data_IF_147486598454
#
_entry.id   IF_147486598454
#
_cell.length_a   1.000
_cell.length_b   1.000
_cell.length_c   1.000
_cell.angle_alpha   90.00
_cell.angle_beta   90.00
_cell.angle_gamma   90.00
#
_symmetry.space_group_name_H-M   'P 1'
#
loop_
_entity.id
_entity.type
_entity.pdbx_description
1 polymer ?
#
# COMPACT_ATOMS: atom_id res chain seq x y z
N UNK A 1 -6.18 -6.32 -15.11
CA UNK A 1 -7.74 -5.64 -15.90
C UNK A 1 -8.30 -6.31 -16.54
N UNK A 2 -7.44 -7.27 -17.82
CA UNK A 2 -8.24 -7.47 -18.63
C UNK A 2 -9.39 -8.84 -18.59
N UNK A 3 -9.15 -9.36 -17.04
CA UNK A 3 -10.06 -10.19 -16.87
C UNK A 3 -11.11 -10.08 -16.45
N UNK A 4 -11.08 -8.81 -15.96
CA UNK A 4 -12.60 -7.97 -15.26
C UNK A 4 -13.26 -7.26 -16.71
N UNK A 5 -12.47 -7.44 -17.92
CA UNK A 5 -12.77 -6.67 -18.84
C UNK A 5 -13.83 -7.46 -19.70
N UNK A 6 -13.16 -8.92 -19.71
CA UNK A 6 -13.12 -10.12 -20.89
C UNK A 6 -15.00 -10.60 -20.06
N UNK A 7 -14.64 -10.18 -18.70
CA UNK A 7 -16.40 -10.98 -17.71
C UNK A 7 -17.39 -9.70 -18.17
N UNK A 8 -17.06 -9.10 -19.19
CA UNK A 8 -18.08 -7.63 -19.20
C UNK A 8 -18.01 -6.41 -17.98
N UNK A 9 -16.96 -6.57 -17.55
CA UNK A 9 -16.63 -5.33 -16.41
C UNK A 9 -15.87 -3.96 -17.19
N UNK A 10 -16.39 -2.93 -16.59
CA UNK A 10 -15.11 -1.75 -16.62
C UNK A 10 -14.37 -1.28 -15.97
N UNK A 11 -13.31 -0.64 -16.23
CA UNK A 11 -12.18 -0.31 -15.86
C UNK A 11 -11.74 1.22 -16.03
N UNK A 12 -11.91 2.15 -15.31
CA UNK A 12 -11.87 3.07 -15.31
C UNK A 12 -10.65 3.60 -14.97
N UNK A 13 -9.33 3.70 -15.56
CA UNK A 13 -8.09 4.30 -14.67
C UNK A 13 -8.17 5.99 -15.17
N UNK A 14 -7.01 6.43 -13.80
CA UNK A 14 -7.06 7.75 -13.96
C UNK A 14 -8.18 8.84 -13.50
N UNK A 15 -9.44 8.10 -12.79
CA UNK A 15 -10.30 9.12 -12.42
C UNK A 15 -10.22 8.48 -11.02
N UNK A 16 -10.47 9.94 -10.23
CA UNK A 16 -10.09 9.42 -8.79
C UNK A 16 -11.55 10.09 -8.61
N UNK A 17 -12.28 9.22 -7.29
CA UNK A 17 -13.68 9.20 -6.66
C UNK A 17 -13.31 11.01 -5.87
N UNK A 18 -14.08 12.05 -6.09
CA UNK A 18 -13.84 13.19 -5.30
C UNK A 18 -14.67 13.08 -4.34
N UNK A 19 -16.18 12.88 -4.73
CA UNK A 19 -17.06 12.96 -4.02
C UNK A 19 -18.27 11.92 -3.86
N UNK A 20 -18.86 11.77 -2.83
CA UNK A 20 -20.24 10.49 -2.71
C UNK A 20 -21.49 10.91 -2.46
N UNK A 21 -22.03 11.01 -2.76
CA UNK A 21 -23.69 11.69 -2.49
C UNK A 21 -24.71 10.43 -1.74
N UNK A 22 -25.24 11.02 -1.03
CA UNK A 22 -25.91 9.65 0.37
C UNK A 22 -27.22 10.63 0.08
N UNK A 23 -28.46 9.59 0.04
CA UNK A 23 -29.87 10.11 0.31
C UNK A 23 -30.38 8.74 0.98
N UNK A 24 -30.89 8.77 2.25
CA UNK A 24 -32.03 7.79 3.35
C UNK A 24 -30.87 6.64 3.41
N UNK A 25 -29.63 6.59 4.16
CA UNK A 25 -28.63 6.36 4.42
C UNK A 25 -28.47 5.18 3.25
N UNK A 26 -28.70 5.60 1.84
CA UNK A 26 -27.71 5.03 0.87
C UNK A 26 -27.12 5.76 0.19
N UNK A 27 -26.04 5.19 -0.48
CA UNK A 27 -25.22 6.00 -1.57
C UNK A 27 -26.32 6.24 -2.82
N UNK A 28 -26.74 7.62 -2.92
CA UNK A 28 -27.15 7.86 -4.47
C UNK A 28 -26.18 7.47 -5.44
N UNK A 29 -25.56 8.29 -6.00
CA UNK A 29 -23.84 8.76 -6.81
C UNK A 29 -22.47 8.40 -6.48
N UNK A 30 -21.59 8.36 -7.19
CA UNK A 30 -20.65 8.52 -6.90
C UNK A 30 -19.64 9.45 -7.90
N UNK A 31 -19.26 11.15 -7.59
CA UNK A 31 -18.55 11.44 -8.99
C UNK A 31 -16.95 11.81 -8.54
N UNK A 32 -16.42 11.79 -10.11
CA UNK A 32 -15.14 10.99 -10.07
C UNK A 32 -14.58 13.39 -10.20
N UNK A 33 -13.11 13.16 -10.05
CA UNK A 33 -12.83 14.59 -10.57
C UNK A 33 -12.45 14.99 -12.34
N UNK A 34 -13.07 14.24 -12.86
CA UNK A 34 -13.31 14.45 -14.62
C UNK A 34 -14.84 14.84 -14.38
N UNK A 35 -15.84 14.91 -13.87
CA UNK A 35 -16.83 15.28 -13.86
C UNK A 35 -17.96 13.92 -14.07
N UNK A 36 -17.46 12.76 -14.00
CA UNK A 36 -18.31 11.61 -14.36
C UNK A 36 -19.00 11.38 -13.28
N UNK A 37 -20.39 10.73 -13.10
CA UNK A 37 -21.08 10.16 -12.19
C UNK A 37 -21.51 8.82 -12.57
N UNK A 38 -21.57 8.16 -11.31
CA UNK A 38 -21.81 6.86 -11.52
C UNK A 38 -22.71 6.44 -10.43
N UNK A 39 -23.99 5.50 -11.16
CA UNK A 39 -25.02 4.68 -10.12
C UNK A 39 -25.11 3.35 -10.41
N UNK A 40 -25.45 2.80 -8.80
CA UNK A 40 -25.32 1.34 -8.50
C UNK A 40 -26.29 1.13 -7.62
N UNK A 41 -26.85 -0.17 -7.79
CA UNK A 41 -27.50 -0.72 -6.33
C UNK A 41 -26.71 -1.10 -5.55
N UNK A 42 -25.53 -1.65 -5.38
CA UNK A 42 -24.26 -2.00 -4.79
C UNK A 42 -22.84 -1.26 -4.98
N UNK A 43 -22.18 -0.42 -3.93
CA UNK A 43 -20.76 0.11 -3.67
C UNK A 43 -19.84 -0.79 -3.08
N UNK A 44 -18.94 -0.64 -3.48
CA UNK A 44 -17.71 -1.83 -2.62
C UNK A 44 -16.30 -0.56 -2.74
N UNK A 45 -16.58 -0.51 -1.70
CA UNK A 45 -15.22 0.94 -1.24
C UNK A 45 -13.92 -0.23 -0.86
N UNK A 46 -13.08 0.14 -1.51
CA UNK A 46 -11.46 -0.62 -1.43
C UNK A 46 -10.43 0.41 -0.85
N UNK A 47 -10.95 1.37 -0.82
CA UNK A 47 -9.63 2.68 -0.01
C UNK A 47 -9.84 2.13 0.85
N UNK A 48 -8.84 3.52 2.07
CA UNK A 48 -8.59 3.75 3.32
C UNK A 48 -9.91 4.21 4.04
N UNK A 49 -10.61 3.21 4.80
CA UNK A 49 -11.55 3.90 5.82
C UNK A 49 -11.67 6.01 6.38
N UNK A 50 -10.33 5.68 6.88
CA UNK A 50 -10.51 7.21 6.33
C UNK A 50 -10.87 8.33 5.54
N UNK A 51 -9.79 7.77 4.43
CA UNK A 51 -9.97 8.41 3.35
C UNK A 51 -11.86 8.51 2.83
N UNK A 52 -12.16 7.54 2.83
CA UNK A 52 -13.44 7.10 2.39
C UNK A 52 -14.59 7.93 3.01
N UNK A 53 -13.93 8.08 4.73
CA UNK A 53 -14.83 9.19 5.27
C UNK A 53 -14.99 10.71 4.40
N UNK A 54 -13.96 10.95 4.43
CA UNK A 54 -13.92 12.72 3.53
C UNK A 54 -14.50 12.54 2.50
N UNK A 55 -14.61 11.23 1.67
CA UNK A 55 -15.43 11.19 0.39
C UNK A 55 -17.10 11.79 0.94
N UNK A 56 -17.68 10.98 2.19
CA UNK A 56 -19.03 11.07 2.20
C UNK A 56 -19.62 12.74 3.04
N UNK A 57 -20.37 12.59 2.63
CA UNK A 57 -21.35 13.81 3.15
C UNK A 57 -20.75 13.96 5.05
N UNK A 58 -20.68 15.28 5.70
CA UNK A 58 -20.80 14.92 6.90
C UNK A 58 -22.30 14.59 7.64
N UNK A 59 -22.04 13.81 8.60
CA UNK A 59 -23.05 13.13 9.40
C UNK A 59 -23.62 11.72 8.77
N UNK A 60 -23.04 11.27 8.24
CA UNK A 60 -23.26 10.59 7.55
C UNK A 60 -22.95 8.75 8.25
N UNK A 61 -21.64 9.18 8.95
CA UNK A 61 -21.86 8.16 9.91
C UNK A 61 -21.35 9.03 11.39
N UNK A 62 -21.96 8.10 12.26
CA UNK A 62 -21.96 8.75 14.09
C UNK A 62 -20.02 9.12 14.10
N UNK A 63 -20.04 10.55 15.16
CA UNK A 63 -18.80 10.89 15.59
C UNK A 63 -18.19 10.14 16.15
N UNK A 64 -18.80 8.90 16.99
CA UNK A 64 -18.17 8.08 17.62
C UNK A 64 -17.46 7.25 16.87
N UNK A 65 -18.19 6.40 15.54
CA UNK A 65 -17.67 5.68 14.71
C UNK A 65 -16.13 6.58 14.05
N UNK A 66 -16.46 8.06 13.38
CA UNK A 66 -15.43 8.55 12.57
C UNK A 66 -14.43 8.55 13.45
N UNK A 67 -14.49 9.44 14.68
CA UNK A 67 -13.46 9.26 15.62
C UNK A 67 -12.33 8.09 15.99
N UNK A 68 -13.25 6.72 16.08
CA UNK A 68 -12.48 5.30 16.32
C UNK A 68 -11.70 5.46 15.23
N UNK A 69 -11.97 5.27 13.62
CA UNK A 69 -11.67 5.47 12.53
C UNK A 69 -10.63 5.94 12.32
N UNK A 70 -10.42 7.24 12.86
CA UNK A 70 -9.31 8.31 13.06
C UNK A 70 -7.93 7.93 13.81
N UNK A 71 -8.50 6.99 14.88
CA UNK A 71 -7.59 7.18 16.23
C UNK A 71 -7.21 5.46 16.12
N UNK A 72 -7.55 4.64 15.45
CA UNK A 72 -6.82 3.26 14.76
C UNK A 72 -5.37 3.94 14.28
N UNK A 73 -3.75 3.30 14.89
CA UNK A 73 -2.96 3.55 14.39
C UNK A 73 -2.98 2.82 12.90
N UNK A 74 -2.25 3.66 12.00
CA UNK A 74 -1.76 2.72 10.91
C UNK A 74 -0.86 1.96 11.03
N UNK A 75 -0.05 0.99 9.90
CA UNK A 75 1.18 0.22 10.18
C UNK A 75 2.45 1.29 9.56
N UNK A 76 3.53 0.20 9.34
CA UNK A 76 4.71 1.22 9.28
C UNK A 76 4.24 1.17 7.49
N UNK A 77 4.77 2.41 6.53
CA UNK A 77 5.31 2.27 5.26
C UNK A 77 6.51 1.34 5.25
N UNK A 78 7.23 2.30 3.77
CA UNK A 78 8.63 1.69 3.66
C UNK A 78 9.25 2.75 2.79
N UNK A 79 10.38 2.56 2.90
CA UNK A 79 11.60 3.19 2.01
C UNK A 79 11.90 1.89 1.00
N UNK A 80 11.60 2.16 0.07
CA UNK A 80 12.24 1.17 -1.08
C UNK A 80 13.21 1.56 -2.11
N UNK A 81 14.22 1.03 -2.45
CA UNK A 81 14.83 1.29 -3.75
C UNK A 81 14.61 0.09 -5.17
N UNK A 82 14.25 0.92 -5.99
CA UNK A 82 14.64 0.29 -7.34
C UNK A 82 15.88 0.28 -8.10
N UNK A 83 16.73 -0.54 -8.76
CA UNK A 83 17.58 -0.52 -9.03
C UNK A 83 17.07 -1.07 -10.69
N UNK A 84 17.52 -0.77 -12.01
CA UNK A 84 17.74 -1.41 -12.94
C UNK A 84 19.34 -1.74 -13.27
N UNK A 85 19.26 -2.70 -13.72
CA UNK A 85 20.61 -3.70 -14.02
C UNK A 85 20.49 -3.01 -15.53
N UNK A 86 22.24 -2.96 -15.84
CA UNK A 86 22.85 -2.86 -17.33
C UNK A 86 22.70 -4.32 -17.97
N UNK A 87 22.11 -4.05 -19.29
CA UNK A 87 22.37 -5.25 -19.96
C UNK A 87 23.91 -6.21 -20.11
N UNK A 88 24.14 -6.92 -19.55
CA UNK A 88 25.20 -8.01 -19.49
C UNK A 88 25.69 -7.66 -17.95
N UNK A 89 24.97 -7.77 -17.46
CA UNK A 89 25.56 -7.65 -15.54
C UNK A 89 25.62 -8.99 -15.78
N UNK A 90 26.37 -9.41 -14.55
CA UNK A 90 26.83 -10.75 -14.03
C UNK A 90 26.03 -10.62 -12.77
N UNK A 91 25.07 -10.00 -11.94
CA UNK A 91 24.50 -9.90 -10.87
C UNK A 91 23.02 -11.39 -11.30
N UNK A 92 23.18 -12.10 -10.38
CA UNK A 92 22.89 -13.56 -10.55
C UNK A 92 21.09 -13.21 -10.25
N UNK A 93 20.08 -13.73 -10.60
CA UNK A 93 19.00 -13.83 -10.58
C UNK A 93 19.14 -14.73 -9.33
N UNK A 94 17.96 -14.50 -8.03
CA UNK A 94 18.04 -14.96 -7.21
C UNK A 94 16.75 -15.26 -6.79
N UNK A 95 16.10 -16.50 -6.96
CA UNK A 95 14.46 -16.88 -6.68
C UNK A 95 13.96 -17.15 -5.42
N UNK A 96 14.08 -15.85 -4.79
CA UNK A 96 13.88 -16.85 -3.37
C UNK A 96 14.38 -14.83 -2.34
N UNK A 97 13.64 -14.54 -1.54
CA UNK A 97 13.64 -13.39 -0.58
C UNK A 97 15.18 -13.23 0.16
N UNK A 98 15.94 -12.35 0.20
CA UNK A 98 17.09 -12.10 1.19
C UNK A 98 17.29 -11.02 1.75
N UNK A 99 17.32 -11.30 3.03
CA UNK A 99 17.17 -10.30 4.14
C UNK A 99 18.35 -9.64 4.54
N UNK A 100 18.56 -8.60 4.65
CA UNK A 100 19.89 -7.83 5.68
C UNK A 100 19.33 -7.53 6.83
N UNK A 101 19.71 -7.72 7.91
CA UNK A 101 19.85 -7.01 9.24
C UNK A 101 20.68 -6.90 10.15
N UNK A 102 21.08 -5.91 10.60
CA UNK A 102 22.40 -5.05 11.08
C UNK A 102 22.43 -5.68 12.05
N UNK A 103 21.45 -6.65 13.47
CA UNK A 103 21.43 -7.36 14.42
C UNK A 103 20.56 -8.05 14.92
N UNK A 104 20.68 -9.12 15.83
CA UNK A 104 19.60 -10.46 16.42
C UNK A 104 18.77 -9.15 16.78
N UNK A 105 19.13 -7.72 17.63
CA UNK A 105 17.98 -7.30 18.66
C UNK A 105 17.40 -6.15 17.61
N UNK A 106 17.73 -6.01 16.60
CA UNK A 106 16.55 -5.12 15.54
C UNK A 106 15.34 -5.88 14.75
N UNK A 107 15.34 -6.73 15.05
CA UNK A 107 14.25 -7.91 14.32
C UNK A 107 12.88 -7.32 14.39
N UNK A 108 12.55 -6.80 15.59
CA UNK A 108 11.42 -6.70 16.30
C UNK A 108 10.95 -5.40 16.69
N UNK A 109 11.91 -4.08 15.13
CA UNK A 109 12.19 -2.92 15.86
C UNK A 109 12.84 -2.64 14.45
N UNK A 110 13.16 -3.65 13.03
CA UNK A 110 13.24 -3.06 12.09
C UNK A 110 11.77 -1.82 11.46
N UNK A 111 11.06 -1.24 11.78
CA UNK A 111 10.11 0.24 11.38
C UNK A 111 10.52 1.22 12.73
N UNK A 112 11.56 0.97 13.59
CA UNK A 112 11.46 1.86 14.50
C UNK A 112 13.11 2.89 13.46
N UNK A 113 12.76 4.25 13.37
CA UNK A 113 13.65 4.79 12.30
C UNK A 113 14.49 5.74 13.08
N UNK A 114 15.98 5.81 13.42
CA UNK A 114 16.76 6.48 13.63
C UNK A 114 17.64 6.32 12.23
N UNK A 115 17.48 8.00 11.60
CA UNK A 115 18.56 9.15 10.44
C UNK A 115 20.06 8.29 10.34
N UNK A 116 20.68 8.10 11.51
CA UNK A 116 21.96 7.42 11.32
C UNK A 116 22.35 6.12 11.33
N UNK A 117 21.32 5.42 11.87
CA UNK A 117 21.11 4.05 11.87
C UNK A 117 20.66 3.09 10.65
N UNK A 118 20.00 3.68 10.53
CA UNK A 118 19.08 3.29 9.06
C UNK A 118 20.06 2.80 7.60
N UNK A 119 19.41 1.61 6.87
CA UNK A 119 18.45 1.16 7.50
C UNK A 119 18.79 -0.15 8.48
N UNK A 120 17.83 -0.43 9.59
CA UNK A 120 18.30 -1.46 10.68
C UNK A 120 18.15 -3.13 9.86
N UNK A 121 16.68 -2.90 8.78
CA UNK A 121 17.32 -4.43 8.22
C UNK A 121 16.18 -3.85 6.83
N UNK A 122 16.54 -4.94 5.95
CA UNK A 122 15.76 -4.63 4.35
C UNK A 122 15.12 -6.22 3.96
N UNK A 123 14.60 -6.27 3.07
CA UNK A 123 14.13 -7.15 2.29
C UNK A 123 15.09 -6.78 1.03
N UNK A 124 15.48 -8.04 0.53
CA UNK A 124 16.26 -7.77 -1.41
C UNK A 124 15.29 -8.78 -2.24
N UNK A 125 15.07 -8.57 -3.17
CA UNK A 125 14.35 -9.39 -4.23
C UNK A 125 14.80 -9.05 -5.36
N UNK A 126 15.17 -10.12 -6.33
CA UNK A 126 15.37 -9.98 -7.96
C UNK A 126 13.90 -10.28 -8.29
N UNK A 127 13.38 -8.81 -8.72
CA UNK A 127 11.43 -9.86 -9.67
C UNK A 127 12.00 -10.18 -10.35
N UNK A 128 11.15 -11.65 -10.59
CA UNK A 128 11.15 -12.56 -11.98
C UNK A 128 10.43 -11.11 -13.41
N UNK A 129 11.05 -11.37 -14.57
CA UNK A 129 10.81 -10.46 -15.79
C UNK A 129 10.53 -11.42 -16.45
N UNK A 130 9.94 -11.08 -18.29
CA UNK A 130 9.61 -12.05 -19.45
C UNK A 130 11.23 -12.18 -19.92
N UNK A 131 12.29 -11.75 -19.21
CA UNK A 131 14.29 -11.97 -19.53
C UNK A 131 14.34 -13.20 -18.33
N UNK A 132 13.31 -13.69 -18.49
CA UNK A 132 14.10 -15.26 -17.13
C UNK A 132 15.23 -15.80 -17.47
N UNK A 133 16.52 -15.20 -16.66
CA UNK A 133 17.89 -16.16 -17.32
C UNK A 133 18.44 -16.28 -15.90
N UNK A 134 20.22 -16.50 -16.24
CA UNK A 134 20.88 -17.23 -15.11
C UNK A 134 20.90 -15.27 -14.74
N UNK A 135 20.79 -14.29 -14.70
CA UNK A 135 21.17 -13.01 -14.17
C UNK A 135 19.92 -11.63 -14.38
N UNK A 136 19.73 -11.15 -13.09
CA UNK A 136 18.76 -10.60 -12.73
C UNK A 136 19.07 -9.27 -13.99
N UNK A 137 17.84 -8.58 -13.92
CA UNK A 137 17.49 -7.29 -14.62
C UNK A 137 17.07 -6.27 -13.99
N UNK A 138 16.90 -6.38 -12.81
CA UNK A 138 16.36 -5.49 -11.85
C UNK A 138 16.37 -6.01 -10.33
N UNK A 139 16.68 -5.05 -9.11
CA UNK A 139 16.38 -5.41 -7.86
C UNK A 139 15.67 -4.36 -6.91
N UNK A 140 14.64 -4.72 -6.43
CA UNK A 140 14.24 -4.27 -5.19
C UNK A 140 14.38 -4.52 -3.82
N UNK A 141 14.71 -3.33 -2.93
CA UNK A 141 15.09 -3.09 -1.58
C UNK A 141 13.72 -2.74 -1.21
N UNK A 142 13.66 -3.21 0.18
CA UNK A 142 12.42 -2.44 1.00
C UNK A 142 12.56 -2.58 2.25
N UNK A 143 12.45 -1.41 2.91
CA UNK A 143 13.41 -1.16 4.04
C UNK A 143 12.17 -1.04 4.62
N UNK A 144 11.53 -1.31 6.03
CA UNK A 144 10.38 -0.87 6.73
C UNK A 144 10.45 0.60 7.57
N UNK A 145 9.73 1.41 7.69
CA UNK A 145 10.02 3.04 7.59
C UNK A 145 8.60 3.40 8.05
N UNK A 146 8.67 3.91 9.34
CA UNK A 146 7.24 4.66 10.06
C UNK A 146 6.64 6.16 9.32
N UNK A 147 6.06 6.52 8.99
CA UNK A 147 5.51 7.52 8.44
C UNK A 147 5.65 8.69 9.41
N UNK A 148 6.49 8.83 10.37
CA UNK A 148 6.92 9.44 11.22
C UNK A 148 8.15 10.30 10.78
N UNK A 149 9.08 9.99 10.10
CA UNK A 149 10.09 10.05 9.35
C UNK A 149 9.90 10.99 8.48
N UNK A 150 8.36 11.00 8.05
CA UNK A 150 8.61 12.08 6.74
C UNK A 150 7.26 13.04 6.97
N UNK A 151 6.64 13.08 8.46
CA UNK A 151 5.59 13.93 9.09
C UNK A 151 6.62 15.22 8.45
N UNK A 152 7.34 16.05 8.59
CA UNK A 152 7.52 17.24 8.48
C UNK A 152 7.20 17.54 7.14
N UNK A 153 7.58 16.72 5.78
CA UNK A 153 6.97 16.87 4.73
C UNK A 153 5.31 16.20 4.26
N UNK A 154 4.64 16.08 4.94
CA UNK A 154 3.20 15.34 4.84
C UNK A 154 2.16 16.78 3.85
N UNK A 155 2.72 18.08 4.08
CA UNK A 155 1.69 18.80 3.32
C UNK A 155 2.15 18.89 1.84
N UNK A 156 3.22 18.54 1.55
CA UNK A 156 4.11 18.24 -0.10
C UNK A 156 3.39 17.16 -0.83
N UNK A 157 3.56 16.74 -2.24
CA UNK A 157 3.25 16.31 -2.99
C UNK A 157 4.49 15.42 -3.92
N UNK A 158 3.85 14.56 -4.41
CA UNK A 158 4.65 14.31 -5.80
C UNK A 158 5.01 14.94 -7.41
N UNK A 159 5.89 15.43 -7.35
CA UNK A 159 6.83 16.91 -8.34
C UNK A 159 6.46 17.94 -7.59
N UNK A 160 5.93 18.14 -6.46
CA UNK A 160 6.45 19.67 -5.23
C UNK A 160 6.95 19.05 -4.15
N UNK A 161 7.95 18.87 -4.16
CA UNK A 161 8.65 18.32 -3.09
C UNK A 161 9.61 19.22 -2.64
N UNK A 162 9.58 19.82 -1.41
CA UNK A 162 10.91 21.00 -0.92
C UNK A 162 12.39 19.87 -1.19
N UNK A 163 13.18 21.24 -1.32
CA UNK A 163 14.64 20.62 -1.56
C UNK A 163 15.20 19.62 -0.09
N UNK A 164 15.13 20.22 0.43
CA UNK A 164 14.85 19.45 1.73
C UNK A 164 15.01 17.84 2.13
N UNK A 165 13.62 17.47 1.29
CA UNK A 165 12.99 15.91 1.24
C UNK A 165 13.95 15.58 0.36
N UNK A 166 14.16 15.99 -1.05
CA UNK A 166 15.05 15.85 -1.62
C UNK A 166 16.22 15.16 -1.33
N UNK A 167 17.15 16.00 -0.39
CA UNK A 167 18.72 15.55 0.52
C UNK A 167 18.48 14.46 1.14
N UNK A 168 17.38 14.52 2.21
CA UNK A 168 17.02 13.49 3.07
C UNK A 168 16.78 11.81 2.50
N UNK A 169 15.73 12.41 0.80
CA UNK A 169 15.60 10.91 0.33
C UNK A 169 17.26 10.30 -0.36
N UNK A 170 17.80 11.15 -0.56
CA UNK A 170 19.60 11.07 -1.46
C UNK A 170 20.30 10.52 -0.08
N UNK A 171 19.93 10.72 1.09
CA UNK A 171 21.01 10.48 2.09
C UNK A 171 20.51 8.70 2.64
N UNK A 172 18.89 8.58 2.60
CA UNK A 172 18.79 7.65 2.83
C UNK A 172 18.71 6.47 1.96
N UNK A 173 18.57 7.17 0.29
CA UNK A 173 19.07 5.89 -0.48
C UNK A 173 20.20 5.79 -0.74
N UNK A 174 21.43 6.46 -0.27
CA UNK A 174 22.94 6.10 -0.23
C UNK A 174 23.06 5.02 0.85
N UNK A 175 22.80 5.37 2.24
CA UNK A 175 23.23 4.91 3.45
C UNK A 175 22.05 3.17 2.81
N UNK A 176 20.97 2.99 2.42
CA UNK A 176 20.50 1.83 2.22
C UNK A 176 21.34 1.20 0.88
N UNK A 177 21.87 1.70 0.08
CA UNK A 177 23.00 1.41 -1.13
C UNK A 177 24.47 0.77 -0.49
N UNK A 178 24.72 1.19 0.55
CA UNK A 178 26.39 1.12 1.21
C UNK A 178 26.16 -0.34 2.17
N UNK A 179 24.66 -0.83 2.83
CA UNK A 179 24.42 -1.80 3.09
C UNK A 179 23.85 -3.38 2.39
N UNK A 180 23.82 -2.41 1.05
CA UNK A 180 23.33 -3.59 0.24
C UNK A 180 24.53 -3.96 -0.74
N UNK A 181 25.75 -2.94 -0.85
CA UNK A 181 26.92 -3.60 -1.27
C UNK A 181 27.50 -4.64 -0.19
N UNK A 182 27.31 -4.63 0.79
CA UNK A 182 27.46 -6.19 1.86
C UNK A 182 26.97 -7.46 1.26
N UNK A 183 25.73 -7.53 0.28
CA UNK A 183 25.13 -8.28 -0.13
C UNK A 183 25.30 -8.52 -1.04
N UNK A 184 25.43 -7.72 -2.10
CA UNK A 184 25.49 -7.38 -3.77
C UNK A 184 26.89 -6.44 -3.55
N UNK A 185 28.12 -6.60 -3.77
CA UNK A 185 29.43 -5.76 -4.11
C UNK A 185 29.19 -5.70 -5.77
N UNK A 186 29.30 -4.39 -5.66
CA UNK A 186 29.66 -3.45 -7.10
C UNK A 186 28.01 -3.41 -7.95
N UNK A 187 27.07 -3.41 -6.68
CA UNK A 187 25.58 -3.16 -7.54
C UNK A 187 25.68 -1.96 -8.01
N UNK A 188 26.14 -1.03 -7.49
CA UNK A 188 26.67 0.89 -7.96
C UNK A 188 26.97 1.08 -9.76
N UNK A 189 27.87 -0.08 -9.81
CA UNK A 189 28.59 0.20 -10.81
C UNK A 189 27.96 -1.33 -12.50
N UNK A 190 27.11 -1.99 -11.82
CA UNK A 190 26.07 -2.41 -12.78
C UNK A 190 24.95 -2.15 -13.04
N UNK A 191 24.53 -0.43 -11.59
CA UNK A 191 22.93 -0.10 -11.87
C UNK A 191 22.76 0.87 -13.58
N UNK A 192 22.09 0.80 -14.11
CA UNK A 192 21.67 1.77 -15.35
C UNK A 192 20.80 3.05 -14.87
N UNK A 193 20.12 2.43 -13.86
CA UNK A 193 19.18 3.69 -13.22
C UNK A 193 19.37 3.11 -11.44
N UNK A 194 18.81 4.14 -10.40
CA UNK A 194 18.42 4.02 -9.41
C UNK A 194 17.03 5.02 -9.01
N UNK A 195 16.17 4.67 -8.41
CA UNK A 195 15.14 5.12 -8.08
C UNK A 195 14.74 5.02 -6.95
N UNK A 196 14.37 5.78 -5.83
CA UNK A 196 13.58 5.11 -4.47
C UNK A 196 12.43 5.84 -4.35
N UNK A 197 11.72 4.99 -3.21
CA UNK A 197 10.30 5.72 -2.92
C UNK A 197 10.26 5.73 -1.71
N UNK A 198 9.91 6.93 -0.64
CA UNK A 198 9.58 6.75 0.84
C UNK A 198 8.17 6.93 0.62
N UNK A 199 7.45 7.03 2.22
CA UNK A 199 5.76 6.57 2.73
C UNK A 199 5.28 7.88 1.87
N UNK A 200 5.69 9.28 1.51
CA UNK A 200 5.20 10.08 0.81
C UNK A 200 5.05 9.82 -0.80
N UNK A 201 5.51 8.81 -0.94
CA UNK A 201 5.74 8.53 -2.58
C UNK A 201 4.48 6.97 -2.34
N UNK A 202 4.49 6.21 -1.54
CA UNK A 202 3.66 5.36 -1.30
C UNK A 202 2.19 5.93 -1.18
N UNK A 203 2.12 7.18 -0.10
CA UNK A 203 0.93 7.93 -0.22
C UNK A 203 0.34 8.04 -0.79
N UNK A 204 1.26 8.90 -2.04
CA UNK A 204 0.30 9.83 -3.03
C UNK A 204 0.24 8.93 -4.22
N UNK A 205 0.83 7.53 -4.28
CA UNK A 205 0.54 6.80 -5.81
C UNK A 205 -0.65 5.37 -5.36
N UNK A 206 -0.44 5.08 -4.11
CA UNK A 206 -1.61 4.51 -3.41
C UNK A 206 -3.07 4.61 -3.01
N UNK A 207 -3.00 6.17 -2.58
CA UNK A 207 -3.65 7.04 -2.25
C UNK A 207 -3.97 6.39 -0.74
N UNK A 208 -3.58 6.05 -0.02
CA UNK A 208 -3.69 5.19 1.58
C UNK A 208 -3.13 6.19 2.55
N UNK A 209 -3.74 6.35 3.31
CA UNK A 209 -3.20 6.94 4.69
C UNK A 209 -1.44 6.78 5.04
N UNK A 210 -0.97 7.88 5.44
CA UNK A 210 0.32 8.03 5.64
C UNK A 210 1.32 6.57 5.04
N UNK A 211 0.67 6.17 3.66
CA UNK A 211 1.32 5.53 2.82
C UNK A 211 1.61 4.25 3.95
N UNK A 212 0.58 3.55 4.36
CA UNK A 212 0.73 2.27 5.30
C UNK A 212 0.40 1.25 4.15
N UNK A 213 1.38 0.38 4.63
CA UNK A 213 1.95 -0.77 3.85
C UNK A 213 0.97 -1.98 4.18
N UNK A 214 0.01 -2.47 4.84
CA UNK A 214 -0.74 -2.92 5.69
C UNK A 214 -2.16 -2.00 6.08
N UNK A 215 -2.29 -0.93 5.86
CA UNK A 215 -3.55 -0.59 6.09
C UNK A 215 -3.38 -0.16 7.45
N UNK A 216 -4.39 -0.72 8.54
CA UNK A 216 -4.27 0.05 10.25
C UNK A 216 -3.54 -0.99 10.81
N UNK A 217 -2.90 -1.17 11.72
CA UNK A 217 -1.94 -1.71 12.70
C UNK A 217 -3.56 -2.53 13.75
N UNK A 218 -2.97 -3.98 13.41
CA UNK A 218 -3.76 -4.82 14.35
C UNK A 218 -2.60 -5.15 15.81
N UNK A 219 -3.98 -4.58 16.91
CA UNK A 219 -3.56 -5.10 18.05
C UNK A 219 -3.89 -5.97 18.67
N UNK A 220 -3.42 -6.97 19.03
CA UNK A 220 -3.76 -8.21 19.56
C UNK A 220 -3.67 -7.86 21.02
N UNK A 221 -3.46 -6.62 21.48
CA UNK A 221 -4.22 -6.71 23.17
C UNK A 221 -5.44 -5.35 23.08
N UNK A 222 -6.18 -5.02 22.01
CA UNK A 222 -7.15 -4.34 21.57
C UNK A 222 -7.33 -5.03 20.37
N UNK A 223 -7.74 -6.41 20.03
CA UNK A 223 -8.36 -6.24 18.78
C UNK A 223 -9.65 -5.93 18.44
N UNK A 224 -10.59 -5.25 19.41
CA UNK A 224 -12.20 -4.38 18.86
C UNK A 224 -11.85 -3.21 18.50
N UNK A 225 -10.70 -2.70 18.91
CA UNK A 225 -10.39 -1.75 18.05
C UNK A 225 -10.32 -1.46 16.80
N UNK A 226 -8.82 -2.18 16.23
CA UNK A 226 -8.62 -2.21 15.08
C UNK A 226 -9.99 -3.19 14.11
N UNK A 227 -10.73 -4.05 14.56
CA UNK A 227 -11.74 -4.56 14.06
C UNK A 227 -13.07 -3.28 13.01
N UNK A 228 -12.81 -4.25 11.71
CA UNK A 228 -13.65 -3.31 10.75
C UNK A 228 -14.73 -3.90 9.96
N UNK A 229 -15.82 -3.96 10.39
CA UNK A 229 -17.12 -4.84 9.48
C UNK A 229 -16.94 -4.37 8.14
N UNK A 230 -17.38 -5.79 6.78
CA UNK A 230 -17.53 -5.46 5.90
C UNK A 230 -18.72 -4.61 5.49
N UNK A 231 -19.96 -5.18 6.39
CA UNK A 231 -21.24 -4.36 6.20
C UNK A 231 -20.67 -2.65 6.81
N UNK A 232 -21.37 -1.88 6.15
CA UNK A 232 -21.55 -0.52 6.35
C UNK A 232 -22.47 -0.21 7.34
N UNK A 233 -23.20 1.13 7.83
CA UNK A 233 -24.35 1.38 8.33
C UNK A 233 -25.21 2.20 6.91
N UNK A 234 -24.32 1.91 6.00
CA UNK A 234 -24.51 2.76 4.57
C UNK A 234 -25.40 1.26 3.89
N UNK A 235 -27.11 0.88 3.44
CA UNK A 235 -27.41 -0.16 3.04
C UNK A 235 -26.74 -0.89 2.06
N UNK A 236 -26.35 -0.20 0.89
CA UNK A 236 -25.98 -0.54 0.14
C UNK A 236 -24.57 -0.04 -0.33
N UNK A 237 -23.66 -0.22 1.02
CA UNK A 237 -22.22 0.43 0.60
C UNK A 237 -21.19 -0.92 1.83
N UNK A 238 -20.57 -2.07 0.90
CA UNK A 238 -19.35 -2.90 1.65
C UNK A 238 -17.81 -2.11 1.46
N UNK A 239 -17.24 -2.80 2.24
CA UNK A 239 -15.72 -2.39 2.41
C UNK A 239 -15.17 -3.63 2.04
N UNK A 240 -13.91 -3.52 1.43
CA UNK A 240 -13.01 -4.47 1.32
C UNK A 240 -11.34 -4.16 1.23
N UNK A 241 -10.61 -5.43 1.67
CA UNK A 241 -9.27 -4.60 1.26
C UNK A 241 -8.27 -4.58 2.42
N UNK A 242 -7.25 -4.52 2.51
CA UNK A 242 -6.38 -4.60 3.54
C UNK A 242 -6.87 -4.19 4.71
N UNK A 243 -7.99 -3.27 4.79
CA UNK A 243 -8.31 -2.33 6.88
C UNK A 243 -9.61 -3.21 7.16
N UNK A 244 -10.06 -4.24 6.27
CA UNK A 244 -10.93 -4.69 7.02
C UNK A 244 -11.13 -5.91 7.56
N UNK A 245 -10.72 -7.02 6.88
CA UNK A 245 -9.94 -8.45 7.74
C UNK A 245 -9.20 -9.02 7.80
N UNK A 246 -8.65 -8.93 6.62
CA UNK A 246 -6.74 -9.59 6.61
C UNK A 246 -6.12 -8.71 5.42
N UNK A 247 -4.84 -7.97 6.16
CA UNK A 247 -3.85 -7.13 5.46
C UNK A 247 -2.62 -8.16 4.45
N UNK A 248 -2.25 -7.71 3.57
CA UNK A 248 -1.61 -8.73 2.81
C UNK A 248 -1.94 -9.15 1.62
N UNK A 249 -1.27 -9.53 0.99
CA UNK A 249 -1.62 -9.94 -0.78
C UNK A 249 -2.59 -10.99 -0.77
N UNK A 250 -2.26 -12.11 0.08
CA UNK A 250 -2.95 -13.50 0.50
C UNK A 250 -4.69 -13.09 1.56
N UNK A 251 -4.29 -12.04 2.70
CA UNK A 251 -5.19 -11.43 3.38
C UNK A 251 -6.27 -10.66 2.64
N UNK A 252 -5.72 -9.62 1.45
CA UNK A 252 -6.36 -9.22 0.48
C UNK A 252 -7.82 -9.39 -0.23
N UNK A 253 -6.64 -10.94 -0.86
CA UNK A 253 -7.70 -11.62 -1.79
C UNK A 253 -8.68 -12.45 -1.36
N UNK A 254 -8.76 -12.86 0.00
CA UNK A 254 -9.67 -13.48 0.94
C UNK A 254 -11.20 -12.54 0.77
N UNK A 255 -10.31 -11.62 1.45
CA UNK A 255 -11.51 -10.28 2.32
C UNK A 255 -12.27 -9.90 0.42
N UNK A 256 -11.87 -9.93 -0.33
CA UNK A 256 -12.17 -9.69 -1.79
C UNK A 256 -13.24 -10.63 -2.26
N UNK A 257 -13.29 -12.16 -1.62
CA UNK A 257 -13.83 -13.37 -2.09
C UNK A 257 -15.00 -12.73 -1.07
N UNK A 258 -14.62 -12.53 0.39
CA UNK A 258 -15.99 -12.95 1.60
C UNK A 258 -16.42 -11.58 1.26
N UNK A 259 -16.14 -10.30 0.34
CA UNK A 259 -16.87 -8.72 0.11
C UNK A 259 -18.16 -9.51 -1.09
N UNK A 260 -17.31 -10.26 -1.97
CA UNK A 260 -18.12 -10.88 -2.94
C UNK A 260 -19.25 -12.07 -2.94
N UNK A 261 -19.12 -12.23 -1.94
CA UNK A 261 -20.33 -13.55 -1.23
C UNK A 261 -21.20 -12.81 -0.72
N UNK A 262 -20.99 -11.63 0.03
CA UNK A 262 -21.69 -11.52 0.86
C UNK A 262 -22.75 -10.36 -0.90
N UNK A 263 -22.78 -10.72 -1.78
CA UNK A 263 -23.52 -10.21 -2.81
C UNK A 263 -24.14 -11.45 -3.41
N UNK A 264 -23.17 -12.53 -3.57
CA UNK A 264 -23.59 -13.83 -4.77
C UNK A 264 -24.28 -14.91 -3.76
N UNK A 265 -23.77 -14.89 -2.20
CA UNK A 265 -24.61 -15.71 -1.48
C UNK A 265 -23.00 -16.62 -0.95
N UNK A 266 -23.18 -16.93 0.25
CA UNK A 266 -22.15 -17.95 1.13
C UNK A 266 -21.64 -18.70 0.15
N UNK A 267 -20.52 -19.05 -0.03
CA UNK A 267 -19.77 -20.23 -0.41
C UNK A 267 -20.28 -20.49 -2.27
N UNK A 268 -20.32 -19.32 -2.78
CA UNK A 268 -20.68 -19.68 -4.45
C UNK A 268 -19.66 -19.10 -4.71
N UNK A 269 -18.29 -18.53 -4.90
CA UNK A 269 -17.45 -18.54 -5.25
C UNK A 269 -16.22 -19.64 -4.72
N UNK A 270 -16.29 -19.72 -3.42
CA UNK A 270 -15.03 -20.60 -2.79
C UNK A 270 -15.62 -22.01 -3.29
N UNK A 271 -16.53 -22.45 -3.42
CA UNK A 271 -17.23 -23.68 -3.71
C UNK A 271 -16.37 -24.24 -5.24
N UNK A 272 -16.32 -23.10 -5.98
CA UNK A 272 -15.28 -23.43 -7.54
C UNK A 272 -13.89 -22.34 -7.75
N UNK A 273 -13.76 -23.02 -6.68
CA UNK A 273 -11.75 -22.42 -6.83
C UNK A 273 -11.22 -23.78 -6.47
N UNK A 274 -10.77 -24.03 -7.04
CA UNK A 274 -10.05 -25.70 -7.81
C UNK A 274 -9.30 -25.59 -6.17
#
# INVERSE_FOLDING_TARGET
MESIINAGGKVCAGETVKEINVENKEISSVVTDNGNRFKADMYISAIHPCSLLDLLPPGTFQKAYCKRLQSIPNSYSAFSVYIGLKDGTAIPFVNHTRYFMQSADVMWKLYDYNEEEFPSGFLCITPPSSKIGKYADRITVTCPMPFSAVAKWADSRTGHRPVEYKEWKARMLSQVLDKLELMIPGVRNDAEFIIASSPLTIRDYYAVKEGSMYGYMYDCTDMALSYIPMATKLRNLLLTGQNVFLHGMCGVSLTAIKTAECLTGRGSIVSKIP
#
